data_IF_978789379288
#
_entry.id   IF_978789379288
#
_cell.length_a   1.000
_cell.length_b   1.000
_cell.length_c   1.000
_cell.angle_alpha   90.00
_cell.angle_beta   90.00
_cell.angle_gamma   90.00
#
_symmetry.space_group_name_H-M   'P 1'
#
loop_
_entity.id
_entity.type
_entity.pdbx_description
1 polymer ?
#
# COMPACT_ATOMS: atom_id res chain seq x y z
N UNK A 1 2.71 0.98 5.45
CA UNK A 1 3.15 0.62 4.55
C UNK A 1 2.44 1.77 3.30
N UNK A 2 0.61 1.74 3.22
CA UNK A 2 0.43 2.40 1.74
C UNK A 2 0.51 3.82 1.38
N UNK A 3 1.11 3.91 2.61
CA UNK A 3 1.82 5.51 2.49
C UNK A 3 3.04 5.90 1.42
N UNK A 4 4.08 4.80 1.85
CA UNK A 4 5.20 4.49 1.10
C UNK A 4 4.78 4.16 -0.11
N UNK A 5 3.96 3.25 -0.51
CA UNK A 5 3.82 2.96 -1.75
C UNK A 5 2.93 3.77 -2.72
N UNK A 6 2.16 4.62 -2.02
CA UNK A 6 2.03 6.02 -2.35
C UNK A 6 3.45 7.12 -2.29
N UNK A 7 3.60 7.30 -2.10
CA UNK A 7 4.96 8.55 -2.11
C UNK A 7 5.26 8.07 -3.33
N UNK A 8 6.45 6.86 -3.26
CA UNK A 8 7.25 6.39 -3.73
C UNK A 8 6.62 5.93 -5.18
N UNK A 9 5.18 5.38 -5.66
CA UNK A 9 4.66 5.11 -6.60
C UNK A 9 4.88 3.76 -6.98
N UNK A 10 5.33 3.19 -5.93
CA UNK A 10 5.47 1.65 -6.20
C UNK A 10 4.26 0.78 -5.77
N UNK A 11 4.64 -0.23 -6.13
CA UNK A 11 3.52 -1.39 -5.97
C UNK A 11 4.37 -3.03 -5.25
N UNK A 12 4.17 -3.72 -4.95
CA UNK A 12 5.00 -5.00 -4.00
C UNK A 12 3.87 -6.11 -4.07
N UNK A 13 4.46 -6.76 -3.20
CA UNK A 13 3.30 -8.52 -3.08
C UNK A 13 3.61 -9.16 -1.79
N UNK A 14 4.07 -8.04 -0.72
CA UNK A 14 4.31 -9.18 0.55
C UNK A 14 3.02 -9.36 1.39
N UNK A 15 2.52 -8.48 1.35
CA UNK A 15 1.27 -8.70 2.11
C UNK A 15 -0.25 -9.11 0.98
N UNK A 16 -0.81 -10.59 1.38
CA UNK A 16 -2.11 -10.55 0.55
C UNK A 16 -2.99 -9.64 0.30
N UNK A 17 -3.57 -9.15 -0.85
CA UNK A 17 -4.59 -8.20 -1.38
C UNK A 17 -4.33 -6.75 -0.81
N UNK A 18 -2.90 -7.01 -0.62
CA UNK A 18 -2.59 -4.86 -0.56
C UNK A 18 -1.26 -5.12 -0.96
N UNK A 19 -0.71 -4.38 -1.94
CA UNK A 19 -0.14 -3.74 -3.19
C UNK A 19 1.20 -3.23 -2.62
N UNK A 20 1.26 -3.98 -1.22
CA UNK A 20 2.72 -2.97 -0.53
C UNK A 20 3.89 -3.61 -0.46
N UNK A 21 5.25 -3.04 -0.56
CA UNK A 21 6.19 -3.38 0.22
C UNK A 21 6.43 -3.23 1.46
N UNK A 22 7.13 -4.33 2.59
CA UNK A 22 7.16 -4.22 4.25
C UNK A 22 8.66 -3.47 4.02
N UNK A 23 8.56 -2.56 4.54
CA UNK A 23 9.10 -0.91 4.63
C UNK A 23 8.98 -0.51 5.66
N UNK A 24 10.37 0.58 5.53
CA UNK A 24 9.96 1.90 6.59
C UNK A 24 10.61 2.74 5.73
N UNK A 25 10.61 4.40 6.29
CA UNK A 25 11.12 5.28 5.30
C UNK A 25 11.55 6.73 6.50
N UNK A 26 12.78 7.30 6.40
CA UNK A 26 13.37 7.90 6.99
C UNK A 26 13.27 9.22 5.95
N UNK A 27 12.58 10.49 5.95
CA UNK A 27 13.10 11.56 4.93
C UNK A 27 13.37 12.64 6.37
N UNK A 28 14.80 13.09 5.40
CA UNK A 28 15.34 14.42 6.15
C UNK A 28 15.65 15.21 5.09
N UNK A 29 16.16 16.16 5.71
CA UNK A 29 16.25 17.61 4.52
C UNK A 29 17.17 17.36 2.83
N UNK A 30 18.11 16.58 3.02
CA UNK A 30 19.02 16.09 2.72
C UNK A 30 18.52 15.10 1.09
N UNK A 31 18.36 13.54 2.26
CA UNK A 31 18.01 12.55 1.45
C UNK A 31 16.58 11.75 1.72
N UNK A 32 15.94 10.41 1.54
CA UNK A 32 14.89 10.04 1.77
C UNK A 32 15.18 8.46 1.64
N UNK A 33 15.62 7.88 2.68
CA UNK A 33 15.69 6.56 3.13
C UNK A 33 15.02 5.49 3.69
N UNK A 34 14.96 4.74 2.18
CA UNK A 34 13.98 3.58 1.94
C UNK A 34 14.71 1.80 2.37
N UNK A 35 13.86 1.72 3.63
CA UNK A 35 14.51 0.15 4.40
C UNK A 35 13.89 -0.91 3.37
N UNK A 36 13.90 -1.56 2.94
CA UNK A 36 13.35 -2.62 2.24
C UNK A 36 14.11 -3.59 2.21
N UNK A 37 13.91 -5.17 1.74
CA UNK A 37 14.56 -6.13 1.45
C UNK A 37 15.13 -5.85 -0.51
N UNK A 38 16.34 -5.56 -0.48
CA UNK A 38 17.18 -4.97 -1.41
C UNK A 38 16.75 -5.96 -2.72
N UNK A 39 16.86 -7.41 -2.53
CA UNK A 39 16.60 -8.26 -3.58
C UNK A 39 15.37 -8.27 -3.85
N UNK A 40 14.21 -7.97 -3.58
CA UNK A 40 12.86 -7.59 -4.33
C UNK A 40 12.94 -6.16 -4.81
N UNK A 41 13.86 -5.11 -4.90
CA UNK A 41 13.59 -4.10 -5.84
C UNK A 41 15.04 -4.23 -6.89
N UNK A 42 14.13 -4.16 -8.50
CA UNK A 42 14.57 -4.19 -9.78
C UNK A 42 15.41 -2.98 -10.31
N UNK A 43 16.74 -3.43 -11.29
CA UNK A 43 17.69 -2.21 -11.28
C UNK A 43 17.06 -1.41 -11.55
N UNK A 44 16.04 -0.86 -12.33
CA UNK A 44 15.36 0.54 -13.25
C UNK A 44 14.51 1.16 -12.26
N UNK A 45 14.05 0.23 -11.37
CA UNK A 45 13.58 1.10 -9.49
C UNK A 45 14.33 2.19 -9.25
N UNK A 46 15.77 1.07 -8.84
CA UNK A 46 17.01 1.40 -7.73
C UNK A 46 17.37 2.81 -8.61
N UNK A 47 17.39 2.73 -9.78
CA UNK A 47 17.98 4.15 -10.80
C UNK A 47 17.07 5.12 -10.45
N UNK A 48 15.69 4.90 -10.67
CA UNK A 48 14.57 6.09 -10.58
C UNK A 48 14.66 6.46 -9.61
N UNK A 49 14.73 5.63 -8.36
CA UNK A 49 14.34 6.21 -6.79
C UNK A 49 15.73 7.15 -6.67
N UNK A 50 16.91 6.72 -6.99
CA UNK A 50 18.60 6.95 -6.79
C UNK A 50 18.60 9.03 -7.50
N UNK A 51 17.86 8.90 -8.70
CA UNK A 51 17.58 10.04 -9.31
C UNK A 51 17.10 11.21 -8.39
N UNK A 52 15.87 10.63 -7.64
CA UNK A 52 14.69 11.64 -6.75
C UNK A 52 15.70 11.53 -5.36
N UNK A 53 17.07 11.43 -5.22
CA UNK A 53 17.76 11.24 -4.22
C UNK A 53 16.53 10.18 -2.73
N UNK A 54 16.31 9.29 -3.36
CA UNK A 54 15.92 8.05 -2.87
C UNK A 54 16.46 6.97 -2.71
N UNK A 55 17.35 6.84 -1.30
CA UNK A 55 18.90 5.68 -1.33
C UNK A 55 18.09 4.41 -0.80
N UNK A 56 18.38 3.46 -1.16
CA UNK A 56 17.54 2.17 -0.19
C UNK A 56 19.14 1.74 0.86
N UNK A 57 18.16 1.41 1.77
CA UNK A 57 19.02 0.58 2.92
C UNK A 57 18.47 -0.80 3.50
N UNK A 58 19.19 -2.12 4.02
CA UNK A 58 18.82 -2.89 4.50
C UNK A 58 17.39 -2.41 5.46
N UNK A 59 16.31 -3.22 5.33
CA UNK A 59 15.06 -3.48 6.16
C UNK A 59 15.31 -2.79 7.82
N UNK A 60 16.57 -4.03 8.39
CA UNK A 60 16.61 -3.54 9.37
C UNK A 60 17.73 -2.54 9.98
N UNK A 61 18.16 -2.16 9.36
CA UNK A 61 19.15 -0.87 9.21
C UNK A 61 17.86 0.51 9.70
N UNK A 62 16.95 0.78 9.68
CA UNK A 62 16.24 1.89 10.31
C UNK A 62 16.43 1.71 11.55
N UNK A 63 16.45 0.50 12.96
CA UNK A 63 16.58 0.58 14.19
C UNK A 63 17.84 1.03 14.50
N UNK A 64 18.93 1.05 13.72
CA UNK A 64 20.48 1.33 13.94
C UNK A 64 20.71 3.01 13.70
N UNK A 65 19.48 3.44 12.38
CA UNK A 65 20.01 5.03 11.99
C UNK A 65 19.54 5.89 12.93
N UNK A 66 17.78 5.20 13.00
CA UNK A 66 17.14 6.27 14.09
C UNK A 66 17.70 6.29 15.06
N UNK A 67 18.39 5.34 16.01
CA UNK A 67 18.95 6.21 17.28
C UNK A 67 20.50 7.02 17.26
N UNK A 68 20.58 7.33 15.66
CA UNK A 68 21.61 8.51 15.27
C UNK A 68 21.78 9.93 15.22
N UNK A 69 19.76 9.69 15.15
CA UNK A 69 19.47 11.33 15.32
C UNK A 69 20.07 11.97 16.26
N UNK A 70 20.59 13.20 15.77
CA UNK A 70 21.38 14.12 16.93
C UNK A 70 20.14 15.12 17.74
N UNK A 71 20.66 14.93 18.84
CA UNK A 71 20.09 15.43 19.88
C UNK A 71 19.27 16.50 19.86
N UNK A 72 19.63 17.64 18.99
CA UNK A 72 19.29 19.18 18.62
C UNK A 72 18.09 18.65 17.10
N UNK A 73 17.58 17.53 16.44
CA UNK A 73 17.13 17.69 15.81
C UNK A 73 15.52 17.26 16.65
N UNK A 74 14.30 17.42 15.66
CA UNK A 74 13.35 16.75 16.17
C UNK A 74 12.58 15.91 15.04
N UNK A 75 11.98 14.67 14.97
CA UNK A 75 11.33 14.02 14.42
C UNK A 75 9.73 13.96 14.45
N UNK A 76 9.04 13.85 13.87
CA UNK A 76 7.96 14.04 13.21
C UNK A 76 7.39 12.67 13.32
N UNK A 77 6.37 11.45 13.91
CA UNK A 77 6.13 10.86 14.32
C UNK A 77 4.59 10.01 14.53
N UNK A 78 3.97 9.51 13.70
CA UNK A 78 2.87 9.41 13.96
C UNK A 78 2.24 8.07 15.02
N UNK A 79 1.92 8.18 16.39
CA UNK A 79 1.88 7.15 17.25
C UNK A 79 0.92 6.04 16.49
N UNK A 80 0.25 6.48 16.07
CA UNK A 80 -0.66 5.53 15.58
C UNK A 80 -0.46 4.37 14.53
N UNK A 81 0.69 4.82 13.95
CA UNK A 81 1.13 3.58 12.36
C UNK A 81 2.81 3.17 12.69
N UNK A 82 2.71 4.05 13.95
CA UNK A 82 4.40 3.99 14.57
C UNK A 82 4.53 2.49 15.10
N UNK A 83 5.43 1.24 14.91
CA UNK A 83 5.35 0.20 15.54
C UNK A 83 6.37 0.78 17.01
N UNK A 84 6.03 0.18 18.05
CA UNK A 84 7.06 0.41 19.21
C UNK A 84 8.38 0.41 19.57
N UNK A 85 8.65 -0.61 18.51
CA UNK A 85 10.04 -0.94 18.42
C UNK A 85 10.91 0.52 18.02
N UNK A 86 10.26 1.18 16.84
CA UNK A 86 10.74 2.51 16.23
C UNK A 86 10.69 3.38 17.54
N UNK A 87 9.57 3.68 17.68
CA UNK A 87 9.16 4.86 19.07
C UNK A 87 10.28 4.59 20.34
N UNK A 88 10.95 3.46 20.21
CA UNK A 88 11.59 3.29 21.73
C UNK A 88 12.72 3.45 21.01
N UNK A 89 12.78 3.11 19.87
CA UNK A 89 14.68 3.45 19.61
C UNK A 89 14.87 4.90 19.23
N UNK A 90 13.85 6.01 19.23
CA UNK A 90 14.50 7.44 19.16
C UNK A 90 14.85 7.40 20.19
N UNK A 91 16.59 8.66 20.03
CA UNK A 91 16.33 8.57 21.60
C UNK A 91 15.61 9.77 22.39
N UNK A 92 15.66 9.46 23.72
CA UNK A 92 14.98 9.86 24.47
C UNK A 92 15.34 11.76 24.11
N UNK A 93 16.26 11.84 24.07
CA UNK A 93 16.66 13.47 24.23
C UNK A 93 16.27 14.51 22.84
N UNK A 94 15.73 13.80 22.03
CA UNK A 94 15.34 13.75 20.10
C UNK A 94 14.18 14.27 21.14
N UNK A 95 13.42 15.80 20.29
CA UNK A 95 12.47 16.07 20.28
C UNK A 95 11.27 15.56 19.32
N UNK A 96 10.53 14.60 19.83
CA UNK A 96 9.25 14.33 18.92
C UNK A 96 8.09 14.91 18.94
N UNK A 97 7.48 15.16 17.25
CA UNK A 97 6.48 15.75 17.08
C UNK A 97 5.79 14.97 16.93
N UNK A 98 4.97 14.62 17.76
CA UNK A 98 3.15 13.68 17.66
C UNK A 98 2.82 14.24 17.00
N UNK A 99 2.09 13.91 15.78
CA UNK A 99 1.26 14.37 15.06
C UNK A 99 1.23 13.17 13.69
N UNK A 100 -0.05 13.41 12.96
CA UNK A 100 -0.70 12.03 11.94
C UNK A 100 0.31 12.85 10.51
N UNK A 101 0.64 11.39 10.00
CA UNK A 101 1.48 11.63 8.48
C UNK A 101 0.58 12.62 7.88
N UNK A 102 1.44 13.55 7.61
CA UNK A 102 1.46 14.25 6.05
C UNK A 102 0.74 14.02 5.05
N UNK A 103 1.40 12.64 4.74
CA UNK A 103 0.92 11.48 3.48
C UNK A 103 0.03 11.29 3.50
N UNK A 104 -0.99 10.55 4.48
CA UNK A 104 -2.28 10.68 4.67
C UNK A 104 -3.10 11.54 4.27
N UNK A 105 -3.20 12.92 4.38
CA UNK A 105 -3.99 13.75 3.75
C UNK A 105 -3.14 14.09 2.46
N UNK A 106 -2.42 14.04 2.10
CA UNK A 106 -2.19 14.07 0.49
C UNK A 106 -2.12 12.92 -0.26
N UNK A 107 -2.52 11.81 0.18
CA UNK A 107 -2.41 10.58 -0.61
C UNK A 107 -4.64 10.66 -0.46
N UNK A 108 -4.96 11.83 0.35
CA UNK A 108 -6.55 11.87 0.64
C UNK A 108 -7.39 12.61 -0.34
N UNK A 109 -6.45 13.74 -0.86
CA UNK A 109 -6.64 14.60 -1.99
C UNK A 109 -5.82 14.14 -3.26
N UNK A 110 -6.88 13.51 -3.92
CA UNK A 110 -7.07 12.55 -4.97
C UNK A 110 -6.23 13.65 -6.57
N UNK A 111 -5.64 13.43 -7.08
CA UNK A 111 -5.20 14.09 -8.72
C UNK A 111 -6.07 13.87 -9.61
N UNK A 112 -5.74 14.38 -11.06
CA UNK A 112 -7.06 14.28 -11.62
C UNK A 112 -6.84 12.72 -12.70
N UNK A 113 -5.59 12.14 -12.49
CA UNK A 113 -5.15 10.86 -12.94
C UNK A 113 -5.43 10.23 -11.93
N UNK A 114 -5.39 9.72 -10.89
CA UNK A 114 -5.86 9.15 -9.57
C UNK A 114 -7.65 8.92 -9.46
N UNK A 115 -8.37 10.08 -10.14
CA UNK A 115 -9.55 10.56 -10.07
C UNK A 115 -10.25 9.60 -10.98
N UNK A 116 -9.58 9.82 -12.33
CA UNK A 116 -10.28 8.79 -13.70
C UNK A 116 -9.47 7.67 -13.51
N UNK A 117 -9.07 6.96 -13.03
CA UNK A 117 -8.54 5.55 -12.90
C UNK A 117 -9.39 5.09 -11.89
N UNK A 118 -9.93 5.69 -10.84
CA UNK A 118 -10.63 5.24 -9.62
C UNK A 118 -11.91 4.76 -10.10
N UNK A 119 -12.53 6.05 -10.96
CA UNK A 119 -13.82 6.02 -12.00
C UNK A 119 -13.53 4.76 -13.14
N UNK A 120 -12.67 4.67 -13.68
CA UNK A 120 -12.61 3.14 -14.30
C UNK A 120 -12.75 2.21 -13.68
N UNK A 121 -11.81 1.61 -12.44
CA UNK A 121 -11.70 1.14 -11.49
C UNK A 121 -12.94 0.64 -11.27
N UNK A 122 -14.48 1.49 -10.79
CA UNK A 122 -15.52 1.16 -10.20
C UNK A 122 -16.44 1.00 -11.60
N UNK A 123 -16.19 1.75 -12.78
CA UNK A 123 -16.67 0.86 -13.93
C UNK A 123 -16.73 -0.37 -14.41
N UNK A 124 -15.26 -0.81 -13.88
CA UNK A 124 -14.82 -2.32 -14.72
C UNK A 124 -15.53 -3.50 -13.39
N UNK A 125 -15.75 -2.56 -12.22
CA UNK A 125 -16.11 -3.91 -11.11
C UNK A 125 -18.09 -3.63 -11.26
N UNK A 126 -18.22 -2.80 -11.14
CA UNK A 126 -19.85 -2.68 -11.60
C UNK A 126 -20.48 -3.40 -12.59
N UNK A 127 -19.77 -3.54 -13.65
CA UNK A 127 -19.57 -4.56 -14.77
C UNK A 127 -19.79 -5.88 -14.56
N UNK A 128 -18.53 -6.44 -13.88
CA UNK A 128 -18.79 -7.54 -13.15
C UNK A 128 -19.83 -7.83 -12.15
N UNK A 129 -20.15 -6.93 -11.14
CA UNK A 129 -21.43 -7.26 -10.59
C UNK A 129 -22.59 -6.94 -11.36
N UNK A 130 -22.92 -6.79 -12.07
CA UNK A 130 -23.91 -6.89 -13.04
C UNK A 130 -23.86 -8.16 -13.23
N UNK A 131 -23.27 -8.42 -14.58
CA UNK A 131 -22.75 -9.44 -14.57
C UNK A 131 -22.91 -10.97 -13.89
N UNK A 132 -23.21 -10.56 -12.43
CA UNK A 132 -23.00 -11.94 -11.02
C UNK A 132 -24.85 -11.93 -10.94
N UNK A 133 -24.94 -10.64 -11.10
CA UNK A 133 -26.80 -10.25 -10.24
C UNK A 133 -27.40 -11.06 -11.44
N UNK A 134 -27.10 -10.66 -13.01
CA UNK A 134 -27.58 -11.24 -13.65
C UNK A 134 -27.67 -12.69 -13.81
N UNK A 135 -26.34 -13.57 -13.79
CA UNK A 135 -26.12 -14.91 -13.75
C UNK A 135 -26.90 -15.11 -12.25
N UNK A 136 -26.83 -14.93 -11.44
CA UNK A 136 -27.73 -15.20 -9.98
C UNK A 136 -29.51 -15.31 -10.70
N UNK A 137 -29.88 -14.50 -11.32
CA UNK A 137 -31.09 -14.33 -11.64
C UNK A 137 -31.67 -15.36 -12.73
N UNK A 138 -30.73 -15.75 -13.63
CA UNK A 138 -30.92 -16.49 -14.41
C UNK A 138 -29.91 -18.43 -14.11
N UNK A 139 -29.57 -18.50 -13.47
CA UNK A 139 -29.05 -19.78 -13.27
C UNK A 139 -30.02 -20.97 -12.71
N UNK A 140 -30.05 -21.62 -13.70
CA UNK A 140 -31.56 -22.91 -13.93
C UNK A 140 -31.17 -23.90 -12.43
N UNK A 141 -30.38 -24.43 -11.92
CA UNK A 141 -30.24 -24.98 -10.73
C UNK A 141 -29.73 -24.43 -9.60
N UNK A 142 -30.90 -23.43 -8.90
CA UNK A 142 -30.15 -22.61 -7.87
C UNK A 142 -29.44 -24.01 -6.75
N UNK A 143 -29.49 -24.90 -6.37
CA UNK A 143 -29.30 -25.44 -5.64
C UNK A 143 -27.66 -25.75 -5.54
N UNK A 144 -26.86 -25.39 -6.84
CA UNK A 144 -25.38 -25.41 -7.16
C UNK A 144 -25.10 -22.86 -6.46
N UNK A 145 -25.96 -22.33 -6.25
CA UNK A 145 -25.83 -21.45 -5.71
C UNK A 145 -25.24 -21.45 -4.02
N UNK A 146 -24.02 -21.29 -3.65
CA UNK A 146 -23.47 -21.12 -2.25
C UNK A 146 -22.69 -19.90 -2.05
N UNK A 147 -22.04 -19.43 -0.99
CA UNK A 147 -21.18 -18.65 -0.93
C UNK A 147 -20.20 -18.37 -1.66
N UNK A 148 -19.32 -19.96 -1.28
CA UNK A 148 -18.18 -20.28 -2.66
C UNK A 148 -18.36 -19.92 -3.73
N UNK A 149 -19.66 -20.24 -4.67
CA UNK A 149 -19.49 -20.49 -5.59
C UNK A 149 -19.76 -19.03 -6.32
N UNK A 150 -20.79 -17.99 -5.71
CA UNK A 150 -21.09 -16.63 -5.75
C UNK A 150 -19.82 -15.73 -5.81
N UNK A 151 -18.72 -16.03 -4.67
CA UNK A 151 -17.51 -15.49 -4.84
C UNK A 151 -16.66 -15.76 -6.10
N UNK A 152 -16.50 -16.97 -6.49
CA UNK A 152 -15.83 -17.49 -7.23
C UNK A 152 -16.19 -17.17 -8.63
N UNK A 153 -17.47 -17.38 -9.30
CA UNK A 153 -18.38 -16.47 -10.08
C UNK A 153 -17.91 -14.91 -10.26
N UNK A 154 -18.24 -14.14 -9.14
CA UNK A 154 -18.02 -12.81 -8.92
C UNK A 154 -16.45 -12.42 -10.02
N UNK A 155 -15.26 -13.51 -9.02
CA UNK A 155 -14.00 -13.24 -9.33
C UNK A 155 -13.87 -13.89 -10.77
N UNK A 156 -14.85 -14.38 -11.32
CA UNK A 156 -14.26 -14.53 -13.05
C UNK A 156 -14.70 -13.77 -13.77
N UNK A 157 -15.63 -13.38 -13.41
CA UNK A 157 -16.01 -11.73 -13.93
C UNK A 157 -15.15 -10.73 -13.73
N UNK A 158 -14.76 -10.62 -13.15
CA UNK A 158 -13.66 -9.55 -12.99
C UNK A 158 -12.20 -9.92 -13.31
N UNK A 159 -11.96 -11.26 -13.88
CA UNK A 159 -11.09 -11.38 -14.46
C UNK A 159 -11.14 -11.32 -15.58
N UNK A 160 -12.29 -11.21 -16.19
CA UNK A 160 -12.57 -10.79 -17.84
C UNK A 160 -12.34 -9.14 -18.19
N UNK A 161 -12.04 -8.19 -17.14
CA UNK A 161 -11.99 -7.08 -17.41
C UNK A 161 -10.19 -7.08 -17.37
N UNK A 162 -9.75 -5.77 -17.77
CA UNK A 162 -8.51 -5.52 -18.76
C UNK A 162 -7.50 -5.15 -16.86
N UNK A 163 -6.46 -5.36 -17.00
CA UNK A 163 -6.24 -5.11 -15.65
C UNK A 163 -6.14 -5.52 -14.31
N UNK A 164 -6.68 -6.52 -14.58
CA UNK A 164 -7.30 -7.49 -12.83
C UNK A 164 -6.10 -8.10 -12.70
N UNK A 165 -5.43 -7.72 -11.37
CA UNK A 165 -4.20 -8.39 -10.63
C UNK A 165 -4.46 -8.60 -9.61
N UNK A 166 -5.99 -9.07 -9.41
CA UNK A 166 -6.37 -9.68 -8.01
C UNK A 166 -7.21 -9.64 -7.43
N UNK A 167 -8.09 -9.98 -6.29
CA UNK A 167 -9.08 -9.56 -5.07
C UNK A 167 -8.48 -8.33 -4.51
N UNK A 168 -9.36 -7.66 -3.70
CA UNK A 168 -8.72 -6.49 -2.84
C UNK A 168 -8.43 -6.84 -1.66
N UNK A 169 -9.38 -7.89 -0.93
CA UNK A 169 -9.82 -8.72 0.12
C UNK A 169 -10.60 -9.98 -0.08
N UNK A 170 -9.96 -11.07 0.64
CA UNK A 170 -10.96 -12.33 1.06
C UNK A 170 -12.42 -11.97 0.91
N UNK A 171 -13.48 -12.56 -0.04
CA UNK A 171 -14.41 -12.46 -0.38
C UNK A 171 -15.27 -12.79 0.90
N UNK A 172 -16.15 -11.97 1.45
CA UNK A 172 -17.18 -12.24 2.60
C UNK A 172 -18.38 -12.65 1.78
N UNK A 173 -19.33 -13.85 2.46
CA UNK A 173 -20.44 -13.74 1.31
C UNK A 173 -21.32 -14.71 2.29
N UNK A 174 -22.15 -14.57 3.44
CA UNK A 174 -23.19 -15.01 4.29
C UNK A 174 -24.44 -14.60 3.73
#
# INVERSE_FOLDING_TARGET
LDEIAWLFNIRGNDIAYNPVALSYVLITPDEIRWYVNEKSVPADLKERLSAEKIFIYRYEQIYADIKEIPADQSILIDESMTNYALYDAIPKETHKVKKNSPIELMKAVKNATEMEHERLAHKKDGIALTKLIYWLKHVEDKRQITELTVCAKLEEFRRQGEGYLGQSFAPIAA
#
